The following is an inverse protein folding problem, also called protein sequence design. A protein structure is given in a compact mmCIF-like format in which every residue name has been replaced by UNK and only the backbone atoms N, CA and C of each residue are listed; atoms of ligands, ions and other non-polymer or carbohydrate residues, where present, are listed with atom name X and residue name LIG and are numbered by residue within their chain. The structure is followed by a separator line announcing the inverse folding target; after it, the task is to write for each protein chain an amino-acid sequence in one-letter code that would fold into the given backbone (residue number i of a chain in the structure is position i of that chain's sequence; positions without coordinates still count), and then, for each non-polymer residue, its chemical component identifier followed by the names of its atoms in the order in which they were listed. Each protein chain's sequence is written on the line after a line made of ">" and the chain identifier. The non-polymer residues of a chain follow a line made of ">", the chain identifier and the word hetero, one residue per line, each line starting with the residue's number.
data_IF_576415913055
#
_entry.id   IF_576415913055
#
_cell.length_a   1.000
_cell.length_b   1.000
_cell.length_c   1.000
_cell.angle_alpha   90.00
_cell.angle_beta   90.00
_cell.angle_gamma   90.00
#
_symmetry.space_group_name_H-M   'P 1'
#
loop_
_entity.id
_entity.type
_entity.pdbx_description
1 polymer ?
#
# COMPACT_ATOMS: atom_id res chain seq x y z
N UNK A 1 -0.46 -4.80 3.73
CA UNK A 1 -1.59 -4.54 3.29
C UNK A 1 -1.77 -3.98 1.67
N UNK A 2 -1.21 -2.88 1.56
CA UNK A 2 -1.01 -2.62 -0.24
C UNK A 2 -0.39 -3.59 -1.14
N UNK A 3 1.23 -4.31 -0.39
CA UNK A 3 1.57 -4.96 -1.06
C UNK A 3 1.14 -6.14 -1.29
N UNK A 4 0.20 -6.94 -0.75
CA UNK A 4 -0.78 -8.03 -0.89
C UNK A 4 -1.48 -8.02 -1.85
N UNK A 5 -1.98 -6.79 -1.89
CA UNK A 5 -3.62 -6.52 -2.78
C UNK A 5 -2.77 -6.57 -4.46
N UNK A 6 -1.72 -5.64 -4.44
CA UNK A 6 -1.08 -5.66 -5.87
C UNK A 6 -0.63 -7.26 -6.16
N UNK A 7 0.25 -8.21 -5.21
CA UNK A 7 0.35 -9.27 -6.22
C UNK A 7 -0.63 -10.30 -5.93
N UNK A 8 -1.80 -10.08 -5.29
CA UNK A 8 -2.93 -10.55 -5.59
C UNK A 8 -3.80 -10.05 -7.27
N UNK A 9 -3.73 -8.76 -7.19
CA UNK A 9 -4.53 -8.64 -8.61
C UNK A 9 -3.43 -8.89 -9.33
N UNK A 10 -1.93 -9.27 -9.57
CA UNK A 10 -1.09 -9.60 -10.26
C UNK A 10 -1.08 -10.84 -10.67
N UNK A 11 -1.37 -11.50 -9.55
CA UNK A 11 -1.84 -12.88 -9.72
C UNK A 11 -2.80 -13.57 -10.29
N UNK A 12 -3.91 -12.60 -10.38
CA UNK A 12 -5.61 -12.62 -11.03
C UNK A 12 -5.02 -12.56 -12.38
N UNK A 13 -4.22 -11.15 -12.77
CA UNK A 13 -4.32 -11.00 -14.24
C UNK A 13 -3.13 -11.89 -15.18
N UNK A 14 -2.58 -13.01 -14.50
CA UNK A 14 -1.50 -13.35 -15.13
C UNK A 14 -1.98 -15.04 -14.92
N UNK A 15 -2.97 -15.38 -14.02
CA UNK A 15 -3.51 -16.59 -14.19
C UNK A 15 -4.57 -16.62 -13.45
N UNK A 16 -5.70 -15.89 -14.57
CA UNK A 16 -6.78 -16.09 -14.47
C UNK A 16 -7.55 -17.45 -14.72
N UNK A 17 -7.27 -17.98 -15.75
CA UNK A 17 -7.62 -18.68 -16.24
C UNK A 17 -7.51 -20.11 -15.27
N UNK A 18 -6.37 -20.28 -14.75
CA UNK A 18 -5.81 -21.43 -13.53
C UNK A 18 -6.78 -21.15 -12.24
N UNK A 19 -6.98 -19.99 -11.88
CA UNK A 19 -8.28 -19.83 -11.09
C UNK A 19 -9.37 -19.86 -11.29
N UNK A 20 -9.67 -19.84 -12.31
CA UNK A 20 -10.88 -19.88 -13.12
C UNK A 20 -11.17 -21.39 -13.22
N UNK A 21 -10.50 -22.53 -13.53
CA UNK A 21 -10.37 -23.66 -13.32
C UNK A 21 -10.19 -23.92 -12.23
N UNK A 22 -10.39 -23.70 -11.04
CA UNK A 22 -10.00 -24.07 -9.89
C UNK A 22 -11.58 -23.52 -8.81
N UNK A 23 -11.92 -22.93 -9.54
CA UNK A 23 -13.37 -22.50 -8.83
C UNK A 23 -12.31 -20.65 -7.97
N UNK A 24 -11.39 -20.28 -8.15
CA UNK A 24 -11.19 -19.81 -7.01
C UNK A 24 -10.83 -18.14 -7.09
N UNK A 25 -11.91 -17.82 -9.03
CA UNK A 25 -11.40 -16.98 -9.21
C UNK A 25 -12.37 -16.10 -8.27
N UNK A 26 -13.20 -16.18 -8.61
CA UNK A 26 -14.20 -15.36 -7.65
C UNK A 26 -13.76 -14.70 -5.86
N UNK A 27 -13.27 -15.65 -5.88
CA UNK A 27 -12.53 -15.43 -4.42
C UNK A 27 -11.25 -14.34 -4.65
N UNK A 28 -10.63 -15.26 -5.13
CA UNK A 28 -9.81 -14.00 -5.44
C UNK A 28 -10.09 -12.53 -5.62
N UNK A 29 -10.95 -12.29 -6.95
CA UNK A 29 -11.39 -10.77 -6.79
C UNK A 29 -12.38 -10.33 -5.49
N UNK A 30 -13.06 -11.27 -4.59
CA UNK A 30 -13.72 -10.42 -3.34
C UNK A 30 -12.66 -10.26 -2.48
N UNK A 31 -11.35 -11.13 -2.10
CA UNK A 31 -10.40 -10.31 -1.70
C UNK A 31 -9.49 -9.46 -2.13
N UNK A 32 -9.39 -9.34 -3.46
CA UNK A 32 -8.71 -8.02 -3.90
C UNK A 32 -9.65 -6.84 -3.59
N UNK A 33 -10.90 -6.87 -3.72
CA UNK A 33 -12.27 -5.64 -3.41
C UNK A 33 -11.86 -5.28 -2.32
N UNK A 34 -12.77 -6.09 -1.41
CA UNK A 34 -12.21 -5.50 0.79
C UNK A 34 -11.01 -4.95 0.65
N UNK A 35 -9.35 -5.36 0.06
CA UNK A 35 -8.30 -4.67 -0.06
C UNK A 35 -8.67 -3.53 -0.29
N UNK A 36 -9.41 -3.46 -2.11
CA UNK A 36 -8.95 -1.84 -2.58
C UNK A 36 -10.43 -1.11 -1.93
N UNK A 37 -11.10 -1.50 -1.59
CA UNK A 37 -12.85 -0.92 -0.57
C UNK A 37 -11.89 -0.24 0.33
N UNK A 38 -10.94 -0.70 1.55
CA UNK A 38 -10.33 0.09 2.40
C UNK A 38 -9.11 0.80 1.78
N UNK A 39 -8.40 0.70 0.94
CA UNK A 39 -7.42 1.62 0.22
C UNK A 39 -8.00 3.25 -0.33
N UNK A 40 -9.47 2.69 -0.83
CA UNK A 40 -10.30 3.74 -1.23
C UNK A 40 -10.86 4.77 -0.09
N UNK A 41 -11.23 4.33 0.76
CA UNK A 41 -11.54 5.19 2.04
C UNK A 41 -10.31 5.44 3.00
N UNK A 42 -9.18 4.91 2.68
CA UNK A 42 -7.94 5.30 3.38
C UNK A 42 -7.07 6.46 2.76
N UNK A 43 -7.96 6.89 1.08
CA UNK A 43 -7.44 8.01 0.65
C UNK A 43 -8.27 8.97 0.48
N UNK A 44 -8.78 9.66 1.26
CA UNK A 44 -10.77 10.62 1.17
C UNK A 44 -10.07 11.74 0.27
N UNK A 45 -8.63 12.35 0.14
CA UNK A 45 -8.56 13.42 -0.36
C UNK A 45 -7.33 13.03 -1.65
N UNK A 46 -6.85 14.02 -2.18
CA UNK A 46 -5.70 13.66 -2.96
C UNK A 46 -4.36 13.27 -2.51
N UNK A 47 -3.97 14.39 -1.42
CA UNK A 47 -2.76 14.39 -0.64
C UNK A 47 -2.71 13.90 1.22
N UNK A 48 -3.93 13.08 0.85
CA UNK A 48 -4.18 12.81 2.17
C UNK A 48 -4.36 11.04 2.17
N UNK A 49 -3.18 10.67 2.70
CA UNK A 49 -3.83 8.82 2.71
C UNK A 49 -3.13 8.65 4.26
N UNK A 50 -4.26 7.73 4.94
CA UNK A 50 -3.91 6.55 6.32
C UNK A 50 -3.97 5.59 6.01
N UNK A 51 -1.95 5.46 6.45
CA UNK A 51 -1.57 4.54 6.57
C UNK A 51 -1.58 3.03 7.17
N UNK A 52 -2.04 3.39 8.62
CA UNK A 52 -2.18 2.64 9.84
C UNK A 52 -3.16 3.03 10.61
N UNK A 53 -4.19 1.82 11.54
CA UNK A 53 -4.95 1.78 12.20
C UNK A 53 -4.94 1.07 13.26
N UNK A 54 -4.56 1.60 14.26
CA UNK A 54 -4.24 0.90 15.86
C UNK A 54 -2.61 1.55 15.99
N UNK A 55 -2.31 1.21 17.43
CA UNK A 55 -1.03 1.51 17.92
C UNK A 55 -0.79 -0.26 18.37
N UNK A 56 0.34 -0.36 17.41
CA UNK A 56 0.69 -1.95 17.41
C UNK A 56 1.68 -2.47 18.93
N UNK A 57 2.24 -1.36 20.29
CA UNK A 57 2.24 -1.98 21.28
C UNK A 57 1.22 -2.28 21.64
N UNK A 58 -0.04 -1.23 22.24
CA UNK A 58 -1.32 -1.38 22.76
C UNK A 58 -2.09 -2.77 21.77
N UNK A 59 -2.45 -2.79 20.61
CA UNK A 59 -2.40 -3.98 19.86
C UNK A 59 -2.64 -5.49 20.38
N UNK A 60 -1.05 -5.14 20.44
CA UNK A 60 -0.07 -6.37 20.55
C UNK A 60 -0.24 -6.82 22.33
N UNK A 61 -0.40 -5.97 23.09
CA UNK A 61 -0.73 -6.28 24.05
C UNK A 61 -2.14 -6.93 24.92
N UNK A 62 -2.97 -6.61 23.92
CA UNK A 62 -4.23 -7.00 24.00
C UNK A 62 -4.38 -8.57 23.05
N UNK A 63 -5.25 -9.75 24.20
CA UNK A 63 -4.92 -11.08 23.82
C UNK A 63 -6.57 -11.24 23.98
N UNK A 64 -7.53 -10.43 23.06
CA UNK A 64 -9.08 -10.86 23.01
C UNK A 64 -9.20 -11.08 21.49
N UNK A 65 -10.76 -11.73 21.43
CA UNK A 65 -11.62 -11.30 19.65
C UNK A 65 -11.39 -10.10 19.67
N UNK A 66 -11.35 -10.23 18.22
CA UNK A 66 -11.28 -8.57 17.79
C UNK A 66 -12.56 -8.03 17.66
N UNK A 67 -13.55 -8.70 18.20
CA UNK A 67 -15.27 -7.50 18.16
C UNK A 67 -15.15 -7.26 19.53
N UNK A 68 -14.25 -8.04 20.57
CA UNK A 68 -14.03 -7.38 22.01
C UNK A 68 -13.00 -6.78 22.34
N UNK A 69 -12.61 -6.12 21.62
CA UNK A 69 -11.16 -5.03 21.73
C UNK A 69 -11.69 -3.81 22.45
N UNK A 70 -11.37 -3.50 23.40
CA UNK A 70 -11.77 -1.90 23.95
C UNK A 70 -10.32 -1.14 23.60
N UNK A 71 -9.04 -1.53 23.27
CA UNK A 71 -8.01 -0.76 22.18
C UNK A 71 -8.02 0.17 21.75
N UNK A 72 -7.73 1.70 22.46
CA UNK A 72 -7.79 2.79 21.13
C UNK A 72 -7.39 2.30 20.15
N UNK A 73 -8.21 2.71 18.95
CA UNK A 73 -7.36 2.25 17.56
C UNK A 73 -7.30 3.83 16.93
N UNK A 74 -6.20 4.22 16.94
CA UNK A 74 -5.94 5.67 16.10
C UNK A 74 -5.55 5.30 14.91
N UNK A 75 -5.92 6.42 14.13
CA UNK A 75 -5.63 6.29 12.55
C UNK A 75 -4.32 7.38 12.22
N UNK A 76 -3.58 7.01 11.92
CA UNK A 76 -2.32 7.36 11.20
C UNK A 76 -2.55 7.84 9.80
N UNK A 77 -1.45 8.94 9.36
CA UNK A 77 -1.99 9.55 7.93
C UNK A 77 -0.56 10.00 7.47
N UNK A 78 -0.20 9.71 6.42
CA UNK A 78 0.58 11.03 5.58
C UNK A 78 -0.15 12.23 4.70
N UNK A 79 0.08 12.94 4.89
CA UNK A 79 0.21 14.19 4.10
C UNK A 79 1.00 15.39 4.21
N UNK A 80 0.75 16.66 3.59
CA UNK A 80 1.63 17.61 3.51
C UNK A 80 2.30 18.03 4.86
N UNK A 81 2.28 17.85 5.68
CA UNK A 81 2.95 18.21 7.31
C UNK A 81 3.43 16.77 7.18
N UNK A 82 2.91 15.67 7.06
CA UNK A 82 3.84 14.24 7.55
C UNK A 82 4.03 13.26 5.95
N UNK A 83 4.88 13.58 5.24
CA UNK A 83 5.36 13.46 3.84
C UNK A 83 5.42 11.48 3.62
N UNK A 84 5.07 11.08 2.73
CA UNK A 84 4.62 9.41 2.06
C UNK A 84 5.68 9.27 0.57
N UNK A 85 4.51 8.46 -0.16
CA UNK A 85 4.93 7.77 -1.61
C UNK A 85 3.73 8.08 -2.12
N UNK A 86 4.14 8.04 -3.99
CA UNK A 86 4.18 8.52 -5.54
C UNK A 86 3.95 9.99 -5.46
N UNK A 87 2.33 10.34 -5.60
CA UNK A 87 1.61 11.07 -6.56
C UNK A 87 1.90 12.53 -5.06
N UNK A 88 1.12 12.41 -4.44
CA UNK A 88 1.69 13.01 -3.15
C UNK A 88 3.30 13.32 -2.96
N UNK A 89 4.51 12.27 -2.71
CA UNK A 89 5.45 12.07 -3.04
C UNK A 89 6.46 12.82 -4.03
N UNK A 90 5.86 12.73 -4.92
CA UNK A 90 6.51 13.50 -6.32
C UNK A 90 7.22 14.75 -5.75
N UNK A 91 6.19 15.21 -5.11
CA UNK A 91 6.54 16.96 -4.50
C UNK A 91 6.87 16.31 -2.88
N UNK A 92 6.71 15.52 -2.28
CA UNK A 92 7.36 15.59 -0.67
C UNK A 92 7.96 14.21 -0.48
N UNK A 93 8.95 13.95 -1.12
CA UNK A 93 9.89 12.74 -0.83
C UNK A 93 10.00 12.44 0.71
N UNK A 94 9.44 11.11 1.11
CA UNK A 94 9.72 10.86 2.69
C UNK A 94 9.84 9.26 2.71
N UNK A 95 10.87 8.38 3.71
CA UNK A 95 10.24 7.44 3.91
C UNK A 95 8.77 7.26 5.20
N UNK A 96 7.44 6.55 4.75
CA UNK A 96 6.07 6.95 5.50
C UNK A 96 6.69 6.58 7.16
N UNK A 97 7.75 5.61 6.98
CA UNK A 97 7.87 5.27 9.16
C UNK A 97 8.03 7.00 9.75
N UNK A 98 8.79 7.92 9.07
CA UNK A 98 8.82 9.21 9.33
C UNK A 98 7.56 9.86 9.73
N UNK A 99 6.61 9.63 9.04
CA UNK A 99 5.31 10.19 9.00
C UNK A 99 4.13 9.26 10.16
N UNK A 100 4.70 7.83 10.48
CA UNK A 100 4.40 7.00 11.21
C UNK A 100 4.70 6.19 12.05
N UNK A 101 5.67 6.77 13.27
CA UNK A 101 6.42 5.53 13.59
C UNK A 101 6.53 4.87 14.66
N UNK A 102 5.58 4.74 14.69
CA UNK A 102 5.08 2.79 15.21
C UNK A 102 5.03 2.08 14.09
N UNK A 103 4.76 2.08 12.82
CA UNK A 103 5.67 1.46 11.96
C UNK A 103 6.42 0.95 11.57
N UNK A 104 7.49 1.15 11.83
CA UNK A 104 9.46 1.40 12.08
C UNK A 104 9.92 0.43 12.49
N UNK A 105 9.36 0.03 13.59
CA UNK A 105 9.39 -1.50 14.82
C UNK A 105 8.71 -2.67 13.82
N UNK A 106 7.50 -2.40 13.13
CA UNK A 106 7.00 -3.46 12.57
C UNK A 106 7.07 -4.12 11.36
N UNK A 107 7.41 -2.59 10.01
CA UNK A 107 7.23 -2.68 8.83
C UNK A 107 8.43 -1.30 8.53
N UNK A 108 9.02 -1.25 8.54
CA UNK A 108 10.36 -0.05 8.28
C UNK A 108 10.33 -0.60 6.74
N UNK A 109 10.39 0.63 6.25
CA UNK A 109 11.36 0.83 4.53
C UNK A 109 12.34 0.93 4.65
N UNK A 110 13.29 0.65 3.77
CA UNK A 110 14.84 0.53 3.30
C UNK A 110 14.88 1.95 2.44
N UNK A 111 13.80 2.19 1.86
CA UNK A 111 13.62 3.05 0.63
C UNK A 111 12.38 3.23 0.00
N UNK A 112 11.94 3.92 -0.77
CA UNK A 112 10.67 3.97 -1.92
C UNK A 112 10.75 4.17 -3.08
N UNK A 113 11.89 4.32 -3.64
CA UNK A 113 12.93 4.83 -4.90
C UNK A 113 12.02 3.49 -5.59
N UNK A 114 11.75 2.13 -5.52
CA UNK A 114 11.45 0.57 -5.94
C UNK A 114 9.86 0.92 -6.13
N UNK A 115 9.52 1.15 -4.86
CA UNK A 115 7.61 1.48 -4.86
C UNK A 115 7.48 2.83 -5.76
N UNK A 116 8.30 3.55 -6.60
CA UNK A 116 7.98 4.59 -7.01
C UNK A 116 8.04 4.07 -8.53
N UNK A 117 9.07 3.37 -8.86
CA UNK A 117 8.91 2.55 -10.70
C UNK A 117 7.82 1.45 -10.23
N UNK A 118 7.50 0.79 -9.12
CA UNK A 118 6.59 -0.36 -8.80
C UNK A 118 5.21 0.36 -9.92
N UNK A 119 4.55 1.45 -8.73
CA UNK A 119 3.71 1.97 -8.95
C UNK A 119 3.73 2.77 -10.92
N UNK A 120 4.99 3.60 -10.85
CA UNK A 120 4.82 3.88 -12.54
C UNK A 120 4.34 2.61 -13.36
N UNK A 121 5.10 1.55 -13.25
CA UNK A 121 4.77 0.46 -14.35
C UNK A 121 3.56 -0.13 -14.19
N UNK A 122 2.70 -0.12 -12.92
CA UNK A 122 1.55 -0.49 -13.13
C UNK A 122 0.31 0.50 -13.56
N UNK A 123 0.74 1.68 -12.98
CA UNK A 123 -0.22 2.90 -14.13
C UNK A 123 0.02 2.76 -15.69
N UNK A 124 1.53 2.71 -16.07
CA UNK A 124 1.47 2.46 -17.45
C UNK A 124 0.74 1.36 -18.23
N UNK A 125 0.69 0.04 -17.50
CA UNK A 125 0.07 -0.98 -17.79
C UNK A 125 -1.21 -1.13 -17.79
N UNK A 126 -1.69 -0.20 -16.72
CA UNK A 126 -3.23 0.15 -16.58
C UNK A 126 -4.04 1.17 -17.54
N UNK A 127 -2.91 2.22 -18.14
CA UNK A 127 -3.59 3.84 -18.74
C UNK A 127 -2.71 3.74 -20.53
N UNK A 128 -1.81 3.20 -20.29
CA UNK A 128 -1.33 3.16 -21.74
C UNK A 128 -0.30 4.33 -21.57
N UNK A 129 -0.79 5.42 -20.59
CA UNK A 129 0.17 6.83 -20.64
C UNK A 129 1.33 6.87 -20.93
N UNK A 130 1.82 7.13 -21.54
CA UNK A 130 3.70 7.48 -21.90
C UNK A 130 4.01 7.94 -20.69
N UNK A 131 3.61 9.34 -19.98
CA UNK A 131 4.22 9.56 -18.66
C UNK A 131 4.70 9.12 -17.38
N UNK A 132 3.98 7.90 -17.44
CA UNK A 132 4.40 6.70 -16.21
C UNK A 132 5.54 5.98 -17.10
N UNK A 133 5.24 5.68 -18.10
CA UNK A 133 6.35 4.98 -18.96
C UNK A 133 7.82 5.50 -18.46
N UNK A 134 7.94 6.92 -19.08
CA UNK A 134 9.07 7.91 -18.61
C UNK A 134 9.45 8.54 -17.31
N UNK A 135 8.27 7.98 -16.41
CA UNK A 135 8.51 8.44 -15.33
C UNK A 135 9.79 7.07 -14.69
N UNK A 136 9.49 6.03 -15.09
CA UNK A 136 10.82 4.41 -14.97
C UNK A 136 11.67 4.89 -14.91
N UNK A 137 12.27 5.82 -16.36
CA UNK A 137 13.38 6.01 -16.44
C UNK A 137 14.14 7.01 -15.87
N UNK A 138 12.88 7.92 -14.96
CA UNK A 138 13.49 8.48 -14.60
C UNK A 138 14.15 8.53 -12.88
N UNK A 139 13.70 8.10 -12.35
CA UNK A 139 14.02 6.92 -10.98
C UNK A 139 15.19 6.42 -10.68
N UNK A 140 15.65 7.30 -9.57
CA UNK A 140 17.53 6.07 -9.81
C UNK A 140 17.02 5.23 -9.29
N UNK A 141 18.17 4.24 -9.16
CA UNK A 141 17.87 3.03 -8.45
C UNK A 141 18.01 2.59 -7.36
N UNK A 142 17.90 3.93 -6.57
CA UNK A 142 18.81 3.68 -5.22
C UNK A 142 17.52 2.83 -3.84
N UNK A 143 17.92 1.76 -3.70
CA UNK A 143 17.20 0.96 -2.43
C UNK A 143 18.47 -0.10 -2.95
N UNK A 144 18.14 -1.19 -1.63
CA UNK A 144 18.71 -2.70 -1.59
C UNK A 144 16.95 -3.25 -0.86
N UNK A 145 16.18 -3.83 -1.65
CA UNK A 145 15.51 -4.92 -0.52
C UNK A 145 16.31 -5.15 0.45
N UNK A 146 16.16 -5.46 1.64
CA UNK A 146 16.20 -5.87 3.04
C UNK A 146 15.14 -6.63 3.67
#
# INVERSE_FOLDING_TARGET
>A
MALTISMLSWSVVEFRDKLQEKNELLNALDAIQWGTDYLIKAHPQPNVLYGEVGDGDSDHACWQRPEDTTTPRTAYKIDEQHPGVYDFASLHRGQYQNSIPGAKKFYSSSGYEDELRWAAAWLYRATGERQYLLALVKIDTGGVRT
#
